data_IF_621285023973
#
_entry.id   IF_621285023973
#
_cell.length_a   1.000
_cell.length_b   1.000
_cell.length_c   1.000
_cell.angle_alpha   90.00
_cell.angle_beta   90.00
_cell.angle_gamma   90.00
#
_symmetry.space_group_name_H-M   'P 1'
#
loop_
_entity.id
_entity.type
_entity.pdbx_description
1 polymer ?
#
# COMPACT_ATOMS: atom_id res chain seq x y z
N UNK A 1 66.39 43.53 16.97
CA UNK A 1 66.75 43.06 15.42
C UNK A 1 65.15 41.90 14.99
N UNK A 2 64.15 42.13 14.08
CA UNK A 2 64.64 43.38 13.08
C UNK A 2 62.82 42.91 12.64
N UNK A 3 62.18 44.10 12.37
CA UNK A 3 61.48 44.30 11.29
C UNK A 3 59.98 43.74 10.70
N UNK A 4 59.25 43.19 10.84
CA UNK A 4 57.74 44.66 10.80
C UNK A 4 57.84 44.64 9.07
N UNK A 5 56.24 44.68 8.93
CA UNK A 5 55.54 45.60 8.19
C UNK A 5 55.10 44.47 6.86
N UNK A 6 53.58 44.47 6.05
CA UNK A 6 52.42 45.81 6.46
C UNK A 6 51.16 45.20 6.02
N UNK A 7 50.24 45.56 6.88
CA UNK A 7 49.11 46.06 5.90
C UNK A 7 48.46 46.47 6.27
N UNK A 8 47.81 48.10 6.41
CA UNK A 8 46.82 48.97 6.78
C UNK A 8 45.81 48.59 6.98
N UNK A 9 44.94 48.92 8.02
CA UNK A 9 43.80 49.79 8.60
C UNK A 9 42.53 50.47 7.73
N UNK A 10 41.67 49.93 8.37
CA UNK A 10 40.69 50.31 9.11
C UNK A 10 39.15 50.50 8.14
N UNK A 11 37.56 50.94 8.52
CA UNK A 11 37.16 50.43 10.09
C UNK A 11 35.75 49.99 10.02
N UNK A 12 34.64 50.16 10.95
CA UNK A 12 34.07 48.89 10.86
C UNK A 12 32.59 49.51 10.51
N UNK A 13 31.16 48.78 10.36
CA UNK A 13 29.84 49.01 10.05
C UNK A 13 28.90 47.99 10.89
N UNK A 14 28.27 48.47 12.21
CA UNK A 14 26.78 48.18 12.59
C UNK A 14 26.19 46.90 11.87
N UNK A 15 26.12 46.42 12.50
CA UNK A 15 24.24 46.05 13.38
C UNK A 15 22.99 45.70 12.07
N UNK A 16 22.57 44.24 12.51
CA UNK A 16 21.01 43.93 12.93
C UNK A 16 20.80 42.45 12.54
N UNK A 17 21.00 41.50 13.70
CA UNK A 17 19.43 41.26 14.32
C UNK A 17 18.48 41.24 13.72
N UNK A 18 18.48 39.14 12.93
CA UNK A 18 16.77 39.16 13.01
C UNK A 18 16.65 37.75 12.56
N UNK A 19 16.89 36.66 13.86
CA UNK A 19 16.61 35.62 13.39
C UNK A 19 16.77 34.81 14.60
N UNK A 20 16.07 35.09 15.71
CA UNK A 20 15.86 34.46 17.06
C UNK A 20 14.24 34.91 17.85
N UNK A 21 13.38 35.04 16.75
CA UNK A 21 11.76 35.12 17.07
C UNK A 21 11.33 34.44 16.26
N UNK A 22 10.67 33.11 16.52
CA UNK A 22 9.77 32.82 15.88
C UNK A 22 9.31 31.25 16.68
N UNK A 23 10.04 31.07 17.76
CA UNK A 23 9.34 29.88 19.11
C UNK A 23 9.22 30.40 20.01
N UNK A 24 7.78 31.15 20.91
CA UNK A 24 7.90 31.65 21.94
C UNK A 24 6.56 32.21 21.76
N UNK A 25 5.45 31.61 21.93
CA UNK A 25 4.36 31.98 22.58
C UNK A 25 3.10 31.59 21.87
N UNK A 26 2.66 30.86 22.57
CA UNK A 26 1.53 30.92 23.51
C UNK A 26 0.74 30.03 24.35
N UNK A 27 1.25 30.18 25.76
CA UNK A 27 0.25 28.84 26.23
C UNK A 27 -0.08 30.05 27.91
N UNK A 28 -1.52 30.00 27.98
CA UNK A 28 -1.68 30.59 29.15
C UNK A 28 -2.56 32.08 28.88
N UNK A 29 -4.14 32.03 28.85
CA UNK A 29 -4.83 32.71 29.42
C UNK A 29 -6.14 31.94 29.80
N UNK A 30 -6.43 32.03 31.84
CA UNK A 30 -6.99 31.13 32.72
C UNK A 30 -8.88 31.77 32.21
N UNK A 31 -9.76 30.89 32.08
CA UNK A 31 -11.40 31.31 32.59
C UNK A 31 -12.74 31.00 32.04
N UNK A 32 -13.01 30.08 32.67
CA UNK A 32 -14.23 29.54 32.70
C UNK A 32 -15.79 30.07 31.67
N UNK A 33 -16.67 29.32 31.62
CA UNK A 33 -17.98 29.67 31.04
C UNK A 33 -18.65 29.37 30.43
N UNK A 34 -19.37 27.71 30.61
CA UNK A 34 -20.40 27.38 29.74
C UNK A 34 -21.66 28.14 29.07
N UNK A 35 -21.82 28.01 27.96
CA UNK A 35 -23.50 28.09 27.65
C UNK A 35 -23.15 27.29 26.08
N UNK A 36 -24.02 25.67 25.99
CA UNK A 36 -24.33 25.15 24.38
C UNK A 36 -24.89 26.01 23.34
N UNK A 37 -24.19 25.90 22.03
CA UNK A 37 -25.25 26.12 21.11
C UNK A 37 -24.86 25.34 19.84
N UNK A 38 -25.95 24.27 19.68
CA UNK A 38 -26.09 23.53 19.06
C UNK A 38 -25.57 23.47 17.86
N UNK A 39 -24.54 22.92 17.29
CA UNK A 39 -24.20 23.36 15.61
C UNK A 39 -24.57 22.12 14.81
N UNK A 40 -25.76 22.55 13.94
CA UNK A 40 -26.36 21.69 13.16
C UNK A 40 -25.31 20.86 12.12
N UNK A 41 -26.16 19.48 11.85
CA UNK A 41 -25.33 18.95 11.42
C UNK A 41 -25.24 19.15 9.61
N UNK A 42 -25.43 20.14 9.06
CA UNK A 42 -25.78 20.12 7.73
C UNK A 42 -24.26 20.95 7.17
N UNK A 43 -23.09 21.04 7.40
CA UNK A 43 -21.93 21.22 6.62
C UNK A 43 -21.68 20.01 5.79
N UNK A 44 -22.57 20.33 4.26
CA UNK A 44 -22.47 20.03 3.07
C UNK A 44 -20.11 19.57 2.83
N UNK A 45 -20.42 18.06 2.38
CA UNK A 45 -19.30 17.51 1.91
C UNK A 45 -18.97 18.28 0.50
N UNK A 46 -17.72 19.01 0.67
CA UNK A 46 -17.49 19.89 -0.46
C UNK A 46 -16.23 18.84 -1.05
N UNK A 47 -16.68 18.57 -2.20
CA UNK A 47 -16.11 17.05 -3.34
C UNK A 47 -14.66 18.76 -3.97
N UNK A 48 -14.18 19.62 -4.05
CA UNK A 48 -13.73 20.68 -4.77
C UNK A 48 -12.19 20.97 -3.48
N UNK A 49 -12.36 20.54 -2.10
CA UNK A 49 -11.60 20.73 -1.05
C UNK A 49 -10.85 19.47 -0.95
N UNK A 50 -11.31 18.13 -1.66
CA UNK A 50 -10.66 16.59 -1.02
C UNK A 50 -9.99 16.94 -2.12
N UNK A 51 -8.99 17.36 -3.22
CA UNK A 51 -7.88 16.69 -3.60
C UNK A 51 -6.39 17.01 -3.24
N UNK A 52 -5.97 16.36 -3.45
CA UNK A 52 -4.62 16.71 -2.07
C UNK A 52 -3.66 17.65 -3.73
N UNK A 53 -3.71 17.37 -4.56
CA UNK A 53 -3.06 18.00 -5.96
C UNK A 53 -3.99 18.73 -7.41
N UNK A 54 -3.72 19.99 -7.39
CA UNK A 54 -4.74 20.55 -8.68
C UNK A 54 -3.73 20.26 -9.83
N UNK A 55 -4.57 20.91 -10.98
CA UNK A 55 -3.50 21.12 -12.25
C UNK A 55 -2.96 22.25 -12.11
N UNK A 56 -3.65 23.25 -11.29
CA UNK A 56 -2.60 24.58 -11.10
C UNK A 56 -1.32 24.85 -10.69
N UNK A 57 -1.70 23.77 -9.68
CA UNK A 57 -0.36 23.24 -8.84
C UNK A 57 1.25 22.96 -9.99
N UNK A 58 0.54 21.80 -10.81
CA UNK A 58 1.99 22.02 -11.90
C UNK A 58 2.24 22.58 -12.72
N UNK A 59 1.07 23.87 -13.19
CA UNK A 59 1.58 25.30 -13.98
C UNK A 59 2.47 26.02 -13.24
N UNK A 60 2.00 25.91 -11.88
CA UNK A 60 2.84 27.25 -10.69
C UNK A 60 4.16 26.57 -10.47
N UNK A 61 4.51 25.19 -10.43
CA UNK A 61 5.26 24.88 -9.78
C UNK A 61 6.42 23.83 -11.30
N UNK A 62 6.94 24.77 -12.39
CA UNK A 62 7.54 23.87 -13.59
C UNK A 62 8.37 22.72 -12.75
N UNK A 63 9.65 23.13 -12.02
CA UNK A 63 10.34 22.13 -11.75
C UNK A 63 9.73 20.75 -10.96
N UNK A 64 8.75 20.25 -11.18
CA UNK A 64 7.99 19.19 -10.50
C UNK A 64 8.13 18.20 -11.05
N UNK A 65 7.55 16.91 -10.83
CA UNK A 65 7.73 15.93 -11.35
C UNK A 65 6.96 15.85 -12.63
N UNK A 66 5.42 16.04 -12.17
CA UNK A 66 4.30 16.11 -13.27
C UNK A 66 4.92 17.64 -14.53
N UNK A 67 5.06 18.51 -13.83
CA UNK A 67 5.16 19.32 -14.83
C UNK A 67 6.78 18.82 -15.99
N UNK A 68 7.65 18.14 -14.95
CA UNK A 68 8.48 17.65 -16.31
C UNK A 68 8.38 16.82 -17.26
N UNK A 69 6.89 15.47 -16.68
CA UNK A 69 6.06 14.93 -16.91
C UNK A 69 5.69 14.80 -18.18
N UNK A 70 4.43 16.69 -17.90
CA UNK A 70 3.82 16.70 -19.39
C UNK A 70 4.53 17.88 -20.34
N UNK A 71 5.76 18.30 -19.85
CA UNK A 71 6.71 18.58 -20.70
C UNK A 71 7.37 17.82 -21.86
N UNK A 72 7.60 16.49 -20.94
CA UNK A 72 8.01 15.49 -21.72
C UNK A 72 7.43 15.04 -23.25
N UNK A 73 6.10 14.81 -22.42
CA UNK A 73 4.69 14.23 -23.14
C UNK A 73 4.67 14.98 -24.61
N UNK A 74 4.50 15.92 -24.42
CA UNK A 74 4.38 17.52 -25.71
C UNK A 74 3.05 17.41 -25.49
N UNK A 75 2.64 17.98 -26.51
CA UNK A 75 1.49 18.54 -27.26
C UNK A 75 0.52 17.64 -28.25
N UNK A 76 -0.83 17.65 -28.16
CA UNK A 76 -1.66 16.99 -29.03
C UNK A 76 -0.98 15.62 -29.47
N UNK A 77 -0.94 14.85 -28.48
CA UNK A 77 -0.67 13.54 -28.43
C UNK A 77 -1.60 12.69 -28.08
N UNK A 78 -1.72 11.11 -28.54
CA UNK A 78 -2.81 10.45 -27.83
C UNK A 78 -2.01 9.18 -26.45
N UNK A 79 -2.36 9.75 -25.24
CA UNK A 79 -1.49 9.67 -24.18
C UNK A 79 -2.56 8.26 -23.33
N UNK A 80 -1.80 7.31 -22.95
CA UNK A 80 -2.24 6.81 -21.88
C UNK A 80 -1.93 6.90 -20.36
N UNK A 81 -2.30 7.41 -19.60
CA UNK A 81 -1.68 7.42 -18.13
C UNK A 81 -2.36 6.48 -17.40
N UNK A 82 -0.68 5.53 -16.95
CA UNK A 82 -1.35 4.71 -16.17
C UNK A 82 -1.01 5.59 -14.57
N UNK A 83 -2.18 5.10 -13.52
CA UNK A 83 -2.28 5.33 -12.29
C UNK A 83 -2.58 7.53 -12.39
N UNK A 84 -3.39 7.57 -12.86
CA UNK A 84 -3.89 9.02 -13.20
C UNK A 84 -4.22 9.78 -11.94
N UNK A 85 -4.72 9.04 -10.62
CA UNK A 85 -5.50 9.48 -9.44
C UNK A 85 -6.59 10.32 -9.67
N UNK A 86 -6.42 11.73 -9.56
CA UNK A 86 -7.62 12.39 -9.53
C UNK A 86 -8.10 13.36 -10.37
N UNK A 87 -6.94 13.03 -11.96
CA UNK A 87 -7.07 13.56 -12.93
C UNK A 87 -6.00 15.06 -13.36
N UNK A 88 -5.42 15.29 -11.82
CA UNK A 88 -4.93 16.30 -12.10
C UNK A 88 -3.66 16.70 -13.00
N UNK A 89 -3.19 15.40 -13.40
CA UNK A 89 -1.79 15.60 -14.64
C UNK A 89 -2.42 15.31 -16.15
N UNK A 90 -4.13 14.59 -16.10
CA UNK A 90 -4.63 14.25 -16.86
C UNK A 90 -5.01 15.78 -17.31
N UNK A 91 -5.63 16.84 -16.64
CA UNK A 91 -6.10 17.74 -17.07
C UNK A 91 -4.98 18.74 -17.93
N UNK A 92 -3.63 18.71 -17.02
CA UNK A 92 -3.02 19.58 -17.47
C UNK A 92 -2.35 18.75 -19.22
N UNK A 93 -2.56 17.67 -19.14
CA UNK A 93 -2.23 16.56 -20.67
C UNK A 93 -3.46 17.25 -21.55
N UNK A 94 -4.60 17.41 -20.75
CA UNK A 94 -5.72 17.80 -22.49
C UNK A 94 -5.75 19.20 -22.49
N UNK A 95 -5.18 19.91 -21.67
CA UNK A 95 -5.32 21.73 -22.10
C UNK A 95 -3.91 21.56 -22.80
N UNK A 96 -2.86 20.75 -23.07
CA UNK A 96 -1.78 21.05 -24.40
C UNK A 96 -2.23 20.32 -25.48
N UNK A 97 -3.84 19.97 -25.80
CA UNK A 97 -4.23 19.19 -26.74
C UNK A 97 -4.09 17.91 -26.92
N UNK A 98 -3.55 17.14 -25.92
CA UNK A 98 -3.54 15.52 -25.93
C UNK A 98 -4.84 14.89 -25.62
N UNK A 99 -4.75 13.84 -26.30
CA UNK A 99 -6.29 13.14 -26.33
C UNK A 99 -5.65 11.44 -25.16
N UNK A 100 -6.22 11.93 -23.57
CA UNK A 100 -5.81 10.78 -22.85
C UNK A 100 -6.93 9.91 -22.28
N UNK A 101 -6.34 8.45 -22.55
CA UNK A 101 -7.26 7.66 -21.78
C UNK A 101 -6.46 7.30 -20.60
N UNK A 102 -6.83 7.11 -19.28
CA UNK A 102 -6.37 7.27 -18.08
C UNK A 102 -7.03 5.38 -17.30
N UNK A 103 -5.76 5.38 -16.69
CA UNK A 103 -6.25 3.94 -15.42
C UNK A 103 -6.32 3.70 -14.49
N UNK A 104 -6.89 3.86 -13.81
CA UNK A 104 -6.93 4.31 -11.89
C UNK A 104 -7.77 2.58 -11.43
N UNK A 105 -6.63 2.55 -10.34
CA UNK A 105 -7.58 1.42 -8.93
C UNK A 105 -8.53 1.92 -8.51
N UNK A 106 -8.23 2.94 -7.74
CA UNK A 106 -9.43 3.41 -7.08
C UNK A 106 -10.58 4.13 -7.85
N UNK A 107 -11.87 3.80 -7.41
CA UNK A 107 -13.05 4.07 -8.23
C UNK A 107 -13.55 5.67 -8.04
N UNK A 108 -13.05 6.26 -6.84
CA UNK A 108 -13.24 7.23 -6.68
C UNK A 108 -12.39 8.25 -7.17
N UNK A 109 -11.09 8.21 -7.40
CA UNK A 109 -10.02 8.93 -8.12
C UNK A 109 -10.75 8.89 -9.45
N UNK A 110 -10.67 7.39 -10.04
CA UNK A 110 -11.85 7.49 -11.69
C UNK A 110 -12.03 8.53 -11.68
N UNK A 111 -13.85 8.73 -11.15
CA UNK A 111 -14.63 9.20 -11.22
C UNK A 111 -13.97 10.64 -11.62
N UNK A 112 -13.64 10.76 -10.41
CA UNK A 112 -12.96 12.71 -10.92
C UNK A 112 -12.32 12.75 -12.27
N UNK A 113 -11.06 11.71 -12.81
CA UNK A 113 -10.36 11.84 -13.32
C UNK A 113 -10.85 11.97 -14.96
N UNK A 114 -12.63 11.24 -14.93
CA UNK A 114 -13.31 11.08 -16.34
C UNK A 114 -13.82 12.78 -16.59
N UNK A 115 -13.76 13.53 -15.74
CA UNK A 115 -14.04 15.09 -16.10
C UNK A 115 -13.05 15.17 -17.14
N UNK A 116 -12.02 14.85 -17.51
CA UNK A 116 -10.87 15.30 -18.03
C UNK A 116 -10.24 14.17 -19.06
N UNK A 117 -10.26 13.23 -18.96
CA UNK A 117 -10.24 12.17 -20.09
C UNK A 117 -10.95 11.68 -20.84
N UNK A 118 -10.64 11.34 -21.72
CA UNK A 118 -11.36 10.57 -23.17
C UNK A 118 -12.20 9.18 -22.40
N UNK A 119 -11.47 8.57 -21.88
CA UNK A 119 -11.66 7.05 -21.34
C UNK A 119 -11.50 7.01 -19.60
N UNK A 120 -11.69 6.90 -18.80
CA UNK A 120 -11.22 6.03 -18.10
C UNK A 120 -11.50 4.33 -17.33
N UNK A 121 -10.44 3.68 -17.20
CA UNK A 121 -10.50 1.98 -16.80
C UNK A 121 -10.43 2.35 -15.59
N UNK A 122 -11.10 1.51 -14.75
CA UNK A 122 -11.01 1.25 -13.38
C UNK A 122 -10.34 -0.15 -12.77
N UNK A 123 -9.41 -0.39 -13.26
CA UNK A 123 -8.31 -1.51 -12.94
C UNK A 123 -7.09 -1.50 -12.13
N UNK A 124 -6.45 -2.77 -11.70
CA UNK A 124 -5.09 -2.81 -10.80
C UNK A 124 -4.42 -2.92 -12.43
N UNK A 125 -3.30 -2.32 -12.18
CA UNK A 125 -2.32 -2.10 -13.08
C UNK A 125 -1.54 -3.87 -12.93
N UNK A 126 -1.07 -4.16 -11.96
CA UNK A 126 -0.62 -5.35 -11.49
C UNK A 126 -1.15 -6.92 -12.55
N UNK A 127 -2.58 -6.99 -12.88
CA UNK A 127 -3.37 -7.55 -13.49
C UNK A 127 -3.68 -6.97 -14.43
N UNK A 128 -4.00 -6.02 -14.68
CA UNK A 128 -4.76 -5.47 -16.31
C UNK A 128 -3.96 -6.06 -17.24
N UNK A 129 -4.69 -6.90 -18.14
CA UNK A 129 -4.70 -6.95 -20.19
C UNK A 129 -4.31 -5.42 -20.85
N UNK A 130 -3.44 -4.54 -20.62
CA UNK A 130 -3.86 -3.64 -21.38
C UNK A 130 -4.40 -3.72 -22.99
N UNK A 131 -3.52 -4.97 -23.82
CA UNK A 131 -3.92 -5.43 -24.87
C UNK A 131 -5.85 -5.70 -25.16
N UNK A 132 -5.74 -6.68 -24.29
CA UNK A 132 -7.35 -7.10 -24.45
C UNK A 132 -8.14 -5.90 -23.59
N UNK A 133 -7.95 -4.86 -23.09
CA UNK A 133 -8.98 -4.03 -22.67
C UNK A 133 -9.23 -2.41 -23.83
N UNK A 134 -8.11 -2.17 -24.19
CA UNK A 134 -7.35 -1.66 -25.52
C UNK A 134 -7.67 -2.15 -26.68
N UNK A 135 -8.32 -2.97 -27.32
CA UNK A 135 -8.01 -3.46 -28.74
C UNK A 135 -8.28 -1.99 -29.32
N UNK A 136 -7.03 -2.54 -30.75
CA UNK A 136 -6.85 -1.47 -31.96
C UNK A 136 -6.49 -0.12 -31.33
N UNK A 137 -6.35 -0.17 -29.82
CA UNK A 137 -5.53 1.36 -29.51
C UNK A 137 -4.16 1.68 -29.56
N UNK A 138 -3.93 2.59 -30.01
CA UNK A 138 -2.46 2.73 -29.82
C UNK A 138 -1.84 4.03 -29.51
N UNK A 139 -1.13 4.60 -29.19
CA UNK A 139 -0.80 5.47 -28.15
C UNK A 139 0.91 6.40 -28.53
N UNK A 140 0.67 7.70 -28.83
CA UNK A 140 2.22 7.86 -28.98
C UNK A 140 2.99 8.13 -27.95
N UNK A 141 2.54 8.08 -26.62
CA UNK A 141 2.91 8.33 -25.21
C UNK A 141 2.76 7.49 -24.39
N UNK A 142 2.89 6.55 -23.49
CA UNK A 142 2.60 6.13 -22.30
C UNK A 142 3.47 6.85 -20.98
N UNK A 143 2.22 7.11 -20.20
CA UNK A 143 3.09 7.64 -19.23
C UNK A 143 2.49 6.95 -17.67
N UNK A 144 3.47 6.71 -16.68
CA UNK A 144 3.60 6.07 -15.90
C UNK A 144 4.58 7.02 -14.53
N UNK A 145 3.78 8.39 -14.00
CA UNK A 145 4.24 9.15 -13.03
C UNK A 145 4.16 8.68 -11.74
N UNK A 146 5.02 8.65 -11.07
CA UNK A 146 4.82 8.46 -9.61
C UNK A 146 4.09 6.37 -9.24
N UNK A 147 4.13 6.17 -9.89
CA UNK A 147 4.03 4.48 -10.35
C UNK A 147 4.36 3.16 -9.94
N UNK A 148 5.27 3.33 -10.48
CA UNK A 148 6.10 2.03 -10.61
C UNK A 148 6.62 1.70 -9.28
N UNK A 149 6.83 2.27 -8.17
CA UNK A 149 7.20 1.91 -6.83
C UNK A 149 5.94 1.52 -6.31
N UNK A 150 4.71 1.49 -6.40
CA UNK A 150 3.50 1.36 -5.93
C UNK A 150 3.30 -0.03 -6.68
N UNK A 151 3.75 -0.70 -7.66
CA UNK A 151 3.42 -1.71 -8.56
C UNK A 151 3.64 -2.72 -7.71
N UNK A 152 3.56 -4.32 -7.68
CA UNK A 152 4.08 -5.43 -7.17
C UNK A 152 5.18 -5.57 -8.41
N UNK A 153 4.69 -5.59 -9.78
CA UNK A 153 5.92 -5.95 -11.01
C UNK A 153 5.97 -4.84 -11.58
N UNK A 154 6.42 -3.86 -11.79
CA UNK A 154 6.82 -2.85 -12.25
C UNK A 154 7.12 -3.16 -13.76
N UNK A 155 7.66 -4.40 -14.30
CA UNK A 155 8.67 -4.85 -15.57
C UNK A 155 7.14 -5.67 -16.05
N UNK A 156 6.03 -6.22 -15.25
CA UNK A 156 5.12 -6.29 -16.10
C UNK A 156 4.04 -5.07 -16.96
N UNK A 157 3.89 -4.15 -15.69
CA UNK A 157 3.28 -2.84 -16.26
C UNK A 157 3.77 -2.38 -17.37
N UNK A 158 5.57 -2.10 -17.31
CA UNK A 158 6.17 -1.70 -18.49
C UNK A 158 6.11 -2.29 -19.78
N UNK A 159 6.00 -4.03 -19.74
CA UNK A 159 5.70 -4.96 -19.93
C UNK A 159 4.38 -4.69 -21.56
N UNK A 160 3.39 -4.58 -20.83
CA UNK A 160 2.00 -4.30 -20.85
C UNK A 160 2.07 -2.77 -21.72
N UNK A 161 2.44 -2.11 -21.19
CA UNK A 161 2.39 -1.10 -21.54
C UNK A 161 3.22 -0.41 -23.03
N UNK A 162 4.21 -1.45 -23.55
CA UNK A 162 4.84 -1.29 -24.43
C UNK A 162 3.75 -2.25 -25.91
N UNK A 163 2.79 -2.78 -25.49
CA UNK A 163 2.15 -3.75 -26.28
C UNK A 163 1.14 -2.64 -26.47
N UNK A 164 0.72 -1.55 -26.30
CA UNK A 164 -0.70 -0.35 -26.69
C UNK A 164 0.60 0.72 -27.33
N UNK A 165 1.74 0.76 -26.95
CA UNK A 165 2.07 2.04 -27.26
C UNK A 165 2.33 1.54 -28.97
N UNK A 166 2.30 3.12 -29.72
CA UNK A 166 3.36 3.19 -31.66
C UNK A 166 4.64 2.59 -31.43
N UNK A 167 4.62 2.45 -33.03
CA UNK A 167 6.13 1.81 -33.05
C UNK A 167 7.39 3.48 -32.50
N UNK A 168 7.08 4.49 -33.09
CA UNK A 168 7.63 5.71 -33.02
C UNK A 168 7.47 6.30 -31.33
N UNK A 169 6.61 5.70 -30.89
CA UNK A 169 5.65 5.84 -29.24
C UNK A 169 6.89 5.67 -28.18
N UNK A 170 6.45 7.06 -27.07
CA UNK A 170 7.50 6.95 -25.84
C UNK A 170 6.73 6.23 -25.13
N UNK A 171 7.17 6.43 -23.77
CA UNK A 171 6.88 6.19 -22.11
C UNK A 171 7.98 7.25 -21.11
N UNK A 172 7.05 7.80 -20.81
CA UNK A 172 7.71 8.67 -20.04
C UNK A 172 7.38 8.08 -18.50
N UNK A 173 8.45 8.40 -17.65
CA UNK A 173 8.08 7.64 -15.92
C UNK A 173 9.05 9.05 -15.43
N UNK A 174 8.11 8.50 -13.99
CA UNK A 174 8.70 9.84 -13.20
C UNK A 174 9.15 8.29 -11.60
N UNK A 175 10.01 8.55 -11.40
CA UNK A 175 10.50 7.19 -9.74
C UNK A 175 11.27 8.17 -9.16
N UNK A 176 10.95 7.85 -8.00
CA UNK A 176 11.02 8.57 -6.92
C UNK A 176 12.58 8.06 -6.53
N UNK A 177 13.95 9.03 -5.68
CA UNK A 177 15.02 8.65 -5.83
C UNK A 177 15.42 8.34 -4.62
N UNK A 178 15.45 6.89 -3.91
CA UNK A 178 16.15 6.72 -2.29
C UNK A 178 17.77 7.26 -1.80
N UNK A 179 18.55 7.89 -2.82
CA UNK A 179 19.54 8.10 -2.79
C UNK A 179 19.76 9.49 -2.39
N UNK A 180 18.44 10.21 -2.25
CA UNK A 180 18.25 11.24 -1.29
C UNK A 180 19.01 11.32 -0.29
N UNK A 181 19.65 13.11 -0.06
CA UNK A 181 20.54 12.76 1.09
C UNK A 181 19.48 12.90 2.20
N UNK A 182 18.68 13.27 2.49
CA UNK A 182 17.84 13.43 3.23
C UNK A 182 17.49 11.85 3.83
N UNK A 183 17.01 10.92 2.92
CA UNK A 183 16.80 9.42 3.47
C UNK A 183 18.34 8.87 4.15
N UNK A 184 19.54 8.91 3.03
CA UNK A 184 20.94 8.70 3.22
C UNK A 184 20.97 8.87 5.34
N UNK A 185 20.59 10.31 5.12
CA UNK A 185 20.84 10.87 6.83
C UNK A 185 20.51 10.39 7.60
N UNK A 186 19.05 9.99 7.38
CA UNK A 186 17.96 9.53 8.42
C UNK A 186 18.34 8.14 9.09
N UNK A 187 18.78 7.40 7.37
CA UNK A 187 20.02 6.27 7.51
C UNK A 187 20.59 6.41 8.56
N UNK A 188 21.50 6.69 7.99
CA UNK A 188 22.71 6.86 9.05
C UNK A 188 22.13 7.42 10.52
N UNK A 189 21.40 8.53 10.79
CA UNK A 189 20.85 8.28 11.82
C UNK A 189 20.27 7.17 12.70
N UNK A 190 20.17 6.47 12.45
CA UNK A 190 19.45 4.71 12.36
C UNK A 190 17.83 4.97 12.47
N UNK A 191 17.50 5.71 11.36
CA UNK A 191 15.95 6.32 11.33
C UNK A 191 15.66 5.68 10.26
N UNK A 192 14.27 5.58 9.93
CA UNK A 192 13.50 5.07 8.43
C UNK A 192 12.06 6.01 8.82
N UNK A 193 11.84 6.29 8.66
CA UNK A 193 10.51 7.34 9.09
C UNK A 193 9.82 7.49 7.84
N UNK A 194 8.73 6.32 7.30
CA UNK A 194 7.40 6.06 6.59
C UNK A 194 6.61 7.33 6.88
N UNK A 195 6.11 7.90 5.59
CA UNK A 195 5.03 8.96 5.60
C UNK A 195 4.23 8.17 5.06
N UNK A 196 3.06 9.32 4.61
CA UNK A 196 1.73 9.65 3.54
C UNK A 196 1.76 9.68 2.63
N UNK A 197 3.06 10.32 2.01
CA UNK A 197 3.47 10.66 0.79
C UNK A 197 5.05 11.02 0.73
N UNK A 198 5.98 11.10 -0.33
CA UNK A 198 6.98 11.43 -0.77
C UNK A 198 8.09 10.59 -0.35
N UNK A 199 8.98 10.51 -0.39
CA UNK A 199 10.42 9.09 -1.03
C UNK A 199 9.86 7.94 0.07
N UNK A 200 9.34 8.51 1.62
CA UNK A 200 9.32 7.40 2.26
C UNK A 200 7.90 6.85 2.28
N UNK A 201 7.01 7.35 1.34
CA UNK A 201 5.63 6.95 1.24
C UNK A 201 5.43 5.15 1.23
N UNK A 202 4.69 5.06 2.94
CA UNK A 202 4.22 4.03 2.89
C UNK A 202 3.92 2.70 2.13
N UNK A 203 3.08 3.06 0.79
CA UNK A 203 2.67 2.66 -0.33
C UNK A 203 3.91 1.83 -1.00
N UNK A 204 5.15 2.89 -0.95
CA UNK A 204 6.10 2.47 -1.66
C UNK A 204 6.81 0.93 -1.67
N UNK A 205 6.80 -0.03 -2.66
CA UNK A 205 7.01 -1.65 -2.93
C UNK A 205 8.58 -1.65 -3.29
N UNK A 206 8.74 -0.71 -4.09
CA UNK A 206 9.92 -0.89 -4.43
C UNK A 206 10.50 0.83 -4.25
N UNK A 207 12.32 0.93 -3.99
CA UNK A 207 13.15 1.98 -3.57
C UNK A 207 14.02 2.10 -5.12
N UNK A 208 14.28 2.85 -5.58
CA UNK A 208 14.96 2.98 -6.69
C UNK A 208 16.24 3.99 -6.29
N UNK A 209 17.43 4.14 -7.31
CA UNK A 209 18.20 5.23 -7.26
C UNK A 209 18.30 5.39 -9.20
N UNK A 210 19.07 5.81 -9.26
CA UNK A 210 19.27 6.19 -10.77
C UNK A 210 19.96 5.17 -11.63
N UNK A 211 20.78 4.00 -11.09
CA UNK A 211 21.42 3.06 -11.83
C UNK A 211 20.01 1.78 -12.03
N UNK A 212 19.67 1.51 -10.51
CA UNK A 212 18.41 0.48 -10.51
C UNK A 212 17.31 1.01 -11.29
N UNK A 213 16.73 2.15 -11.22
CA UNK A 213 15.80 2.54 -12.03
C UNK A 213 16.14 2.36 -13.32
N UNK A 214 17.29 2.80 -14.14
CA UNK A 214 17.82 2.46 -15.56
C UNK A 214 17.94 1.51 -15.74
N UNK A 215 18.18 -0.05 -15.33
CA UNK A 215 18.71 -1.26 -14.60
C UNK A 215 16.77 -1.79 -15.56
N UNK A 216 15.79 -0.83 -14.62
CA UNK A 216 14.27 -1.95 -14.52
C UNK A 216 14.30 -1.31 -15.85
N UNK A 217 14.21 0.16 -16.11
CA UNK A 217 13.59 0.28 -17.37
C UNK A 217 14.08 -0.52 -18.78
N UNK A 218 15.81 -0.75 -18.89
CA UNK A 218 16.66 -0.93 -20.00
C UNK A 218 16.25 -2.89 -20.25
N UNK A 219 15.93 -3.42 -19.02
CA UNK A 219 15.80 -4.54 -18.55
C UNK A 219 14.37 -5.06 -19.22
N UNK A 220 13.22 -4.00 -19.56
CA UNK A 220 11.94 -3.90 -20.00
C UNK A 220 12.17 -3.84 -21.61
N UNK A 221 13.31 -3.64 -22.15
CA UNK A 221 13.38 -3.22 -23.86
C UNK A 221 13.65 -2.12 -24.25
N UNK A 222 13.57 -0.82 -23.24
CA UNK A 222 13.29 0.25 -23.33
C UNK A 222 15.08 0.98 -23.51
N UNK A 223 14.84 2.21 -24.65
CA UNK A 223 15.89 2.89 -24.61
C UNK A 223 15.47 4.33 -23.64
N UNK A 224 16.54 4.79 -22.87
CA UNK A 224 16.28 6.00 -22.40
C UNK A 224 16.70 7.03 -23.05
N UNK A 225 16.05 7.99 -23.49
CA UNK A 225 16.63 9.03 -24.74
C UNK A 225 16.83 10.32 -24.04
N UNK A 226 16.03 10.43 -23.07
CA UNK A 226 16.41 11.92 -21.77
C UNK A 226 15.95 11.42 -20.33
N UNK A 227 16.58 12.07 -19.73
CA UNK A 227 16.74 12.01 -18.11
C UNK A 227 16.49 13.82 -17.48
N UNK A 228 15.61 13.71 -17.07
CA UNK A 228 15.26 15.00 -16.47
C UNK A 228 15.49 15.03 -14.44
N UNK A 229 16.29 15.68 -13.75
CA UNK A 229 16.09 15.75 -12.23
C UNK A 229 15.29 16.40 -12.02
N UNK A 230 13.86 16.38 -10.58
CA UNK A 230 13.56 16.82 -9.99
C UNK A 230 14.49 17.07 -8.89
N UNK A 231 15.09 18.60 -8.58
CA UNK A 231 15.80 18.50 -7.24
C UNK A 231 15.28 19.07 -6.23
N UNK A 232 15.44 18.88 -4.88
CA UNK A 232 14.58 19.84 -3.56
C UNK A 232 15.98 19.57 -2.70
N UNK A 233 16.33 20.71 -1.62
CA UNK A 233 17.10 20.52 -0.87
C UNK A 233 17.01 19.48 0.07
N UNK A 234 17.70 19.22 0.97
CA UNK A 234 17.33 18.47 2.27
C UNK A 234 16.38 18.45 3.20
N UNK A 235 16.23 20.27 3.60
CA UNK A 235 15.65 20.45 4.36
C UNK A 235 13.81 20.17 4.12
N UNK A 236 13.76 20.15 2.44
CA UNK A 236 12.26 20.64 1.73
C UNK A 236 11.76 18.87 1.22
N UNK A 237 12.93 17.58 1.46
CA UNK A 237 12.61 16.37 1.18
C UNK A 237 11.63 16.14 2.04
N UNK A 238 11.22 16.82 3.33
CA UNK A 238 9.82 16.33 4.18
C UNK A 238 10.30 14.85 5.25
N UNK A 239 11.58 14.51 5.47
CA UNK A 239 12.31 13.44 6.22
C UNK A 239 12.92 14.20 7.24
N UNK A 240 12.00 13.81 8.50
CA UNK A 240 12.75 14.31 9.49
C UNK A 240 13.74 13.47 10.05
N UNK A 241 14.88 13.65 10.87
CA UNK A 241 15.98 12.57 11.27
C UNK A 241 16.70 13.40 12.22
N UNK A 242 17.20 13.04 13.22
CA UNK A 242 17.92 13.31 14.31
C UNK A 242 19.00 13.83 13.77
N UNK A 243 19.57 15.17 13.94
CA UNK A 243 20.98 15.43 13.29
C UNK A 243 22.00 15.48 14.48
N UNK A 244 21.64 15.58 15.77
CA UNK A 244 22.69 15.23 16.61
C UNK A 244 23.55 13.88 16.84
N UNK A 245 22.39 13.17 15.88
CA UNK A 245 23.11 11.62 16.12
C UNK A 245 24.41 11.65 15.29
N UNK A 246 24.03 12.66 14.11
CA UNK A 246 25.28 12.52 13.27
C UNK A 246 26.79 13.34 13.59
N UNK A 247 28.02 12.83 12.90
CA UNK A 247 28.94 13.71 12.93
C UNK A 247 29.09 14.44 12.28
N UNK A 248 29.72 15.87 13.11
CA UNK A 248 30.22 17.09 12.17
C UNK A 248 30.78 16.68 10.52
N UNK A 249 30.20 17.18 9.92
CA UNK A 249 30.31 17.17 8.39
C UNK A 249 29.73 16.38 7.57
N UNK A 250 28.89 15.43 8.20
CA UNK A 250 28.34 14.20 7.25
C UNK A 250 27.23 15.00 6.23
N UNK A 251 26.89 15.95 7.04
CA UNK A 251 25.35 16.27 6.33
C UNK A 251 26.40 17.23 5.15
N UNK A 252 27.15 17.78 5.64
CA UNK A 252 27.83 18.66 3.89
C UNK A 252 28.49 17.56 2.97
N UNK A 253 29.00 16.39 3.78
CA UNK A 253 29.17 15.62 3.10
C UNK A 253 28.41 14.49 2.25
N UNK A 254 27.17 14.30 2.92
CA UNK A 254 25.81 13.82 1.85
C UNK A 254 25.62 14.37 1.14
N UNK A 255 25.16 15.80 1.23
CA UNK A 255 24.89 16.52 -0.23
C UNK A 255 25.74 16.93 -0.99
N UNK A 256 26.84 16.86 -0.79
CA UNK A 256 27.77 16.55 -1.64
C UNK A 256 28.19 15.57 -2.73
N UNK A 257 27.38 14.48 -2.40
CA UNK A 257 27.32 13.50 -3.49
C UNK A 257 26.27 13.70 -4.85
N UNK A 258 26.99 12.67 -5.97
CA UNK A 258 26.20 12.51 -6.79
C UNK A 258 24.68 12.36 -6.54
N UNK A 259 23.98 12.85 -7.16
CA UNK A 259 22.45 12.78 -7.44
C UNK A 259 21.68 12.97 -5.55
N UNK A 260 22.35 13.54 -4.95
CA UNK A 260 22.41 13.75 -3.22
C UNK A 260 21.11 14.69 -3.39
N UNK A 261 21.14 15.60 -4.34
CA UNK A 261 19.58 16.39 -3.69
C UNK A 261 18.09 16.23 -5.35
N UNK A 262 18.78 14.94 -5.93
CA UNK A 262 17.96 14.60 -6.69
C UNK A 262 16.94 13.87 -6.04
N UNK A 263 15.70 14.94 -5.72
CA UNK A 263 14.46 14.11 -5.24
C UNK A 263 14.01 13.09 -6.24
N UNK A 264 13.93 13.43 -7.58
CA UNK A 264 13.17 12.22 -8.42
C UNK A 264 13.51 12.26 -9.77
N UNK A 265 13.66 11.11 -10.52
CA UNK A 265 14.25 11.56 -12.00
C UNK A 265 12.90 11.33 -12.69
N UNK A 266 13.16 12.01 -14.03
CA UNK A 266 11.73 12.27 -15.01
C UNK A 266 12.70 11.36 -16.28
N UNK A 267 12.04 10.04 -16.91
CA UNK A 267 12.87 9.25 -17.59
C UNK A 267 11.73 9.31 -18.82
N UNK A 268 12.18 9.65 -20.17
CA UNK A 268 11.62 9.39 -21.60
C UNK A 268 12.42 8.76 -22.15
N UNK A 269 11.75 7.55 -22.53
CA UNK A 269 12.19 6.10 -23.39
C UNK A 269 11.76 5.77 -24.30
N UNK A 270 12.07 4.88 -25.15
CA UNK A 270 11.19 4.67 -26.57
C UNK A 270 11.90 2.51 -26.68
N UNK A 271 11.14 1.91 -27.15
CA UNK A 271 11.01 0.55 -27.34
C UNK A 271 12.42 0.43 -28.15
N UNK A 272 13.38 -0.32 -27.84
CA UNK A 272 14.29 -0.59 -28.21
C UNK A 272 14.19 -1.97 -30.05
N UNK A 273 14.30 -0.99 -30.77
CA UNK A 273 13.42 -1.52 -32.30
C UNK A 273 15.03 -2.48 -32.61
N UNK A 274 15.19 -3.57 -32.63
CA UNK A 274 15.90 -4.70 -33.04
C UNK A 274 16.38 -3.86 -34.64
N UNK A 275 16.08 -3.44 -35.25
CA UNK A 275 15.84 -2.69 -36.67
C UNK A 275 16.93 -1.58 -37.30
N UNK A 276 17.85 -1.24 -36.17
CA UNK A 276 19.48 -0.32 -36.34
C UNK A 276 20.20 -0.81 -36.53
N UNK A 277 20.27 -1.63 -37.30
CA UNK A 277 21.61 -2.33 -37.66
C UNK A 277 21.72 -3.09 -38.99
N UNK A 278 20.86 -2.48 -40.00
CA UNK A 278 21.08 -2.70 -41.51
C UNK A 278 20.24 -1.38 -42.23
N UNK A 279 21.18 -0.42 -42.07
CA UNK A 279 20.95 0.88 -43.35
C UNK A 279 21.57 1.97 -42.60
N UNK A 280 23.16 2.05 -42.34
CA UNK A 280 23.52 3.52 -42.61
C UNK A 280 24.23 3.58 -44.47
N UNK A 281 24.03 4.85 -44.65
CA UNK A 281 23.88 5.12 -46.30
C UNK A 281 25.79 5.20 -46.38
N UNK A 282 26.52 3.97 -47.40
CA UNK A 282 27.67 4.28 -47.74
C UNK A 282 28.12 5.64 -48.37
N UNK A 283 28.44 6.35 -47.77
CA UNK A 283 28.96 7.19 -48.70
C UNK A 283 30.20 8.05 -48.24
N UNK A 284 31.37 7.99 -47.92
CA UNK A 284 32.86 8.60 -47.65
C UNK A 284 33.32 7.52 -48.74
N UNK A 285 34.34 8.28 -49.13
CA UNK A 285 35.63 8.38 -50.49
C UNK A 285 36.56 7.56 -49.67
N UNK A 286 36.70 5.98 -49.75
CA UNK A 286 37.89 5.39 -49.80
C UNK A 286 38.95 5.74 -50.39
N UNK A 287 40.00 6.66 -48.98
CA UNK A 287 40.88 6.84 -49.20
C UNK A 287 42.22 5.60 -48.82
N UNK A 288 42.99 5.19 -49.43
CA UNK A 288 43.45 3.97 -49.72
C UNK A 288 44.23 4.22 -48.77
N UNK A 289 44.21 3.85 -47.02
CA UNK A 289 44.99 4.03 -46.09
C UNK A 289 45.98 2.86 -45.87
N UNK A 290 46.81 2.81 -46.36
CA UNK A 290 47.90 1.53 -46.16
C UNK A 290 47.52 2.12 -44.31
N UNK A 291 47.46 0.51 -43.77
CA UNK A 291 47.31 0.21 -42.82
C UNK A 291 48.30 -0.97 -42.52
N UNK A 292 49.40 -0.28 -41.52
CA UNK A 292 50.59 -1.77 -40.93
C UNK A 292 50.15 -3.50 -40.82
N UNK A 293 50.47 -4.00 -41.08
CA UNK A 293 50.39 -5.62 -40.86
C UNK A 293 50.16 -6.31 -39.83
N UNK A 294 50.82 -5.75 -38.91
CA UNK A 294 50.93 -5.50 -37.27
C UNK A 294 49.77 -5.14 -36.22
N UNK A 295 49.27 -3.73 -36.89
CA UNK A 295 48.01 -3.57 -36.54
C UNK A 295 46.49 -4.01 -36.68
N UNK A 296 46.80 -4.88 -38.41
CA UNK A 296 45.38 -5.52 -38.68
C UNK A 296 45.67 -6.64 -37.65
N UNK A 297 46.76 -7.35 -37.55
CA UNK A 297 47.06 -8.58 -36.92
C UNK A 297 46.94 -8.39 -35.32
N UNK A 298 46.82 -7.31 -35.08
CA UNK A 298 46.43 -7.10 -33.36
C UNK A 298 45.14 -6.81 -33.24
N UNK A 299 44.27 -6.14 -34.47
CA UNK A 299 42.84 -5.89 -34.40
C UNK A 299 42.22 -7.33 -34.68
N UNK A 300 42.33 -8.27 -35.45
CA UNK A 300 41.89 -9.19 -35.39
C UNK A 300 42.34 -10.58 -34.51
N UNK A 301 43.00 -10.01 -33.71
CA UNK A 301 43.43 -10.89 -32.26
C UNK A 301 42.07 -10.40 -31.33
N UNK A 302 42.50 -9.26 -31.28
CA UNK A 302 41.28 -8.14 -29.88
C UNK A 302 39.82 -8.93 -30.56
N UNK A 303 39.72 -8.59 -32.03
CA UNK A 303 38.64 -9.26 -32.38
C UNK A 303 38.09 -10.61 -32.25
N UNK A 304 38.75 -11.57 -32.25
CA UNK A 304 38.82 -13.27 -31.85
C UNK A 304 38.40 -13.47 -30.40
N UNK A 305 39.48 -12.13 -29.29
CA UNK A 305 39.12 -12.50 -28.08
C UNK A 305 37.40 -12.23 -27.49
N UNK A 306 37.52 -10.94 -28.29
CA UNK A 306 35.97 -9.97 -27.79
C UNK A 306 34.79 -11.23 -28.52
N UNK A 307 35.21 -11.78 -29.51
CA UNK A 307 33.81 -12.52 -30.10
C UNK A 307 33.93 -13.93 -28.90
N UNK A 308 34.75 -14.26 -28.43
CA UNK A 308 35.22 -15.62 -27.76
C UNK A 308 34.48 -15.00 -26.33
N UNK A 309 35.16 -14.09 -25.56
CA UNK A 309 34.07 -13.19 -24.54
C UNK A 309 32.87 -13.38 -24.97
N UNK A 310 32.38 -13.19 -25.54
CA UNK A 310 30.34 -12.58 -26.06
C UNK A 310 29.99 -14.23 -26.09
N UNK A 311 30.71 -15.36 -26.92
CA UNK A 311 30.35 -16.06 -26.66
C UNK A 311 30.11 -17.05 -25.34
N UNK A 312 31.20 -16.56 -24.51
CA UNK A 312 31.38 -17.21 -23.04
C UNK A 312 30.18 -16.74 -21.99
N UNK A 313 29.66 -15.13 -22.41
CA UNK A 313 28.65 -14.60 -21.78
C UNK A 313 27.06 -15.26 -22.19
N UNK A 314 27.45 -15.23 -23.50
CA UNK A 314 26.20 -15.51 -23.84
C UNK A 314 25.54 -17.46 -23.50
N UNK A 315 26.44 -17.82 -23.07
CA UNK A 315 26.29 -19.50 -22.94
C UNK A 315 25.78 -19.19 -21.25
N UNK A 316 26.98 -18.30 -20.37
CA UNK A 316 25.77 -17.87 -19.20
C UNK A 316 24.97 -17.30 -18.80
N UNK A 317 24.15 -16.74 -20.01
CA UNK A 317 23.19 -16.08 -19.95
C UNK A 317 21.96 -16.87 -20.28
N UNK A 318 22.01 -17.84 -20.80
CA UNK A 318 21.48 -19.12 -21.22
C UNK A 318 21.19 -19.73 -20.11
N UNK A 319 22.53 -20.27 -19.28
CA UNK A 319 22.59 -21.42 -18.40
C UNK A 319 21.64 -20.22 -16.65
N UNK A 320 21.65 -18.72 -17.06
CA UNK A 320 20.97 -18.20 -16.09
C UNK A 320 19.48 -18.11 -16.61
N UNK A 321 19.79 -18.10 -17.74
CA UNK A 321 17.80 -18.32 -18.14
C UNK A 321 17.12 -19.45 -17.51
N UNK A 322 17.61 -20.63 -17.76
CA UNK A 322 17.25 -21.69 -17.56
C UNK A 322 16.91 -21.71 -16.19
N UNK A 323 18.17 -21.75 -15.11
CA UNK A 323 17.76 -20.68 -13.86
C UNK A 323 16.28 -20.39 -13.48
N UNK A 324 16.37 -19.18 -13.69
CA UNK A 324 15.25 -18.16 -13.30
C UNK A 324 13.65 -18.57 -13.88
N UNK A 325 13.68 -19.44 -14.53
CA UNK A 325 12.35 -20.23 -15.67
C UNK A 325 12.17 -21.39 -14.64
N UNK A 326 13.04 -21.82 -13.55
CA UNK A 326 13.27 -22.97 -12.87
C UNK A 326 12.48 -22.40 -11.79
N UNK A 327 13.01 -21.17 -11.24
CA UNK A 327 12.65 -20.36 -10.03
C UNK A 327 11.34 -19.79 -10.16
N UNK A 328 10.89 -19.51 -11.31
CA UNK A 328 9.34 -18.92 -11.60
C UNK A 328 8.51 -19.96 -11.62
N UNK A 329 8.98 -20.86 -11.94
CA UNK A 329 7.51 -22.16 -11.68
C UNK A 329 7.64 -22.45 -10.01
N UNK A 330 8.87 -22.79 -9.47
CA UNK A 330 8.60 -23.00 -7.73
C UNK A 330 7.70 -21.80 -7.42
N UNK A 331 8.20 -20.44 -8.10
CA UNK A 331 7.08 -19.27 -7.24
C UNK A 331 5.80 -19.66 -7.62
N UNK A 332 5.50 -19.89 -8.88
CA UNK A 332 4.20 -19.82 -9.30
C UNK A 332 3.71 -21.38 -8.72
N UNK A 333 4.19 -22.13 -7.99
CA UNK A 333 3.83 -23.68 -7.73
C UNK A 333 3.46 -23.38 -5.72
N UNK A 334 4.13 -22.68 -5.27
CA UNK A 334 4.33 -22.09 -4.30
C UNK A 334 3.10 -21.02 -3.54
N UNK A 335 2.71 -20.28 -4.35
CA UNK A 335 1.51 -19.58 -4.74
C UNK A 335 0.73 -19.80 -4.90
N UNK A 336 0.35 -20.56 -5.74
CA UNK A 336 -1.17 -21.74 -5.61
C UNK A 336 -0.98 -22.20 -4.70
N UNK A 337 -0.64 -22.87 -3.79
CA UNK A 337 0.05 -23.41 -2.80
C UNK A 337 -1.08 -22.65 -1.21
N UNK A 338 -0.19 -21.61 -1.24
CA UNK A 338 -0.84 -20.53 -0.39
C UNK A 338 -2.00 -20.05 -0.57
N UNK A 339 -2.46 -19.69 -1.83
CA UNK A 339 -3.98 -19.67 -2.24
C UNK A 339 -5.18 -20.45 -1.70
N UNK A 340 -4.36 -21.59 -2.29
CA UNK A 340 -5.09 -23.07 -1.35
C UNK A 340 -5.15 -23.65 -0.08
N UNK A 341 -4.67 -22.79 0.79
CA UNK A 341 -4.58 -23.05 2.24
C UNK A 341 -5.38 -21.76 2.62
N UNK A 342 -5.01 -20.39 2.01
CA UNK A 342 -5.92 -19.18 2.87
C UNK A 342 -7.09 -19.67 2.65
N UNK A 343 -8.02 -20.23 1.45
CA UNK A 343 -9.02 -20.62 1.53
C UNK A 343 -9.47 -22.00 2.54
N UNK A 344 -9.18 -22.59 2.68
CA UNK A 344 -9.14 -23.90 3.67
C UNK A 344 -9.23 -23.02 5.04
N UNK A 345 -8.00 -22.36 5.52
CA UNK A 345 -8.29 -21.05 6.36
C UNK A 345 -9.41 -20.22 6.60
N UNK A 346 -9.66 -20.02 5.87
CA UNK A 346 -11.10 -18.90 5.22
C UNK A 346 -12.58 -20.14 6.19
N UNK A 347 -12.49 -21.04 5.37
CA UNK A 347 -13.61 -22.32 5.60
C UNK A 347 -13.28 -22.80 7.19
N UNK A 348 -12.26 -22.53 7.64
CA UNK A 348 -11.80 -23.50 8.92
C UNK A 348 -12.40 -22.19 9.89
N UNK A 349 -12.13 -21.03 9.76
CA UNK A 349 -12.59 -20.31 10.80
C UNK A 349 -14.28 -19.75 10.28
N UNK A 350 -15.03 -20.11 9.48
CA UNK A 350 -16.42 -20.22 9.00
C UNK A 350 -17.17 -21.36 10.05
N UNK A 351 -16.34 -22.74 9.98
CA UNK A 351 -16.97 -23.69 11.34
C UNK A 351 -16.11 -23.57 12.16
N UNK A 352 -15.53 -22.90 12.31
CA UNK A 352 -15.38 -22.24 14.06
C UNK A 352 -16.25 -21.76 14.81
N UNK A 353 -16.57 -20.28 13.91
CA UNK A 353 -17.72 -19.57 14.49
C UNK A 353 -19.02 -20.07 14.39
N UNK A 354 -19.26 -21.19 13.60
CA UNK A 354 -20.83 -21.95 13.68
C UNK A 354 -20.77 -22.42 14.93
N UNK A 355 -19.73 -23.55 14.76
CA UNK A 355 -19.60 -24.28 16.26
C UNK A 355 -19.51 -23.53 17.60
N UNK A 356 -19.22 -22.49 17.60
CA UNK A 356 -19.28 -21.64 18.84
C UNK A 356 -20.62 -20.82 19.19
N UNK A 357 -21.45 -20.49 18.05
CA UNK A 357 -22.85 -20.17 18.07
C UNK A 357 -23.50 -21.51 18.74
N UNK A 358 -23.61 -22.48 18.19
CA UNK A 358 -24.02 -24.26 18.36
C UNK A 358 -23.69 -24.25 19.60
N UNK A 359 -22.69 -24.20 20.55
CA UNK A 359 -22.24 -24.38 22.09
C UNK A 359 -22.55 -23.19 22.97
N UNK A 360 -22.89 -21.97 22.07
CA UNK A 360 -23.91 -21.07 22.44
C UNK A 360 -25.54 -21.62 22.90
N UNK A 361 -26.01 -21.61 22.13
CA UNK A 361 -27.08 -22.66 21.75
C UNK A 361 -27.25 -23.55 22.69
N UNK A 362 -26.58 -24.53 22.55
CA UNK A 362 -27.09 -25.70 23.58
C UNK A 362 -26.55 -25.26 24.91
N UNK A 363 -25.80 -24.71 25.52
CA UNK A 363 -25.73 -23.79 26.72
C UNK A 363 -26.65 -23.22 27.43
N UNK A 364 -27.57 -22.53 26.49
CA UNK A 364 -28.67 -21.98 26.63
C UNK A 364 -29.52 -22.38 27.54
N UNK A 365 -29.64 -23.89 26.32
CA UNK A 365 -31.08 -24.65 25.94
C UNK A 365 -30.86 -25.66 27.75
N UNK A 366 -29.11 -25.80 27.94
CA UNK A 366 -28.66 -26.65 29.12
C UNK A 366 -29.14 -26.12 30.51
N UNK A 367 -29.19 -25.07 30.37
CA UNK A 367 -29.70 -23.82 31.58
C UNK A 367 -30.82 -23.79 31.38
N UNK A 368 -31.88 -23.46 30.69
CA UNK A 368 -33.04 -23.87 30.74
C UNK A 368 -34.34 -25.44 31.56
N UNK A 369 -33.63 -26.28 30.87
CA UNK A 369 -34.06 -27.80 30.91
C UNK A 369 -33.33 -27.47 32.60
N UNK A 370 -32.45 -27.16 32.93
CA UNK A 370 -31.67 -27.44 34.28
C UNK A 370 -32.64 -26.66 35.17
N UNK A 371 -33.12 -25.43 34.66
CA UNK A 371 -34.25 -24.59 35.88
C UNK A 371 -35.55 -25.58 35.38
N UNK A 372 -35.97 -25.92 34.47
CA UNK A 372 -37.10 -26.81 34.42
C UNK A 372 -37.42 -28.24 35.30
N UNK A 373 -36.50 -28.98 35.19
CA UNK A 373 -36.08 -29.86 36.36
C UNK A 373 -36.28 -29.83 38.00
N UNK A 374 -35.20 -28.56 38.33
CA UNK A 374 -35.23 -28.07 39.52
C UNK A 374 -37.11 -27.66 40.11
N UNK A 375 -37.85 -27.21 38.87
CA UNK A 375 -38.83 -26.74 39.46
C UNK A 375 -39.69 -27.84 39.40
N UNK A 376 -39.67 -29.12 38.64
CA UNK A 376 -40.50 -30.12 38.69
C UNK A 376 -39.97 -31.00 40.12
N UNK A 377 -39.01 -31.17 40.54
CA UNK A 377 -38.68 -31.56 41.88
C UNK A 377 -38.95 -31.11 42.73
N UNK A 378 -39.40 -29.83 42.82
CA UNK A 378 -39.69 -29.32 43.62
C UNK A 378 -41.00 -29.06 43.99
N UNK A 379 -42.28 -29.66 42.89
CA UNK A 379 -43.30 -30.24 42.68
C UNK A 379 -43.55 -30.75 43.21
N UNK A 380 -42.76 -32.28 42.99
CA UNK A 380 -42.77 -33.52 42.75
C UNK A 380 -42.55 -33.51 45.04
N UNK A 381 -42.07 -33.12 45.38
CA UNK A 381 -41.38 -33.09 46.55
C UNK A 381 -42.76 -32.42 47.43
N UNK A 382 -43.61 -31.36 47.11
CA UNK A 382 -44.67 -30.94 47.38
C UNK A 382 -45.88 -32.20 47.59
N UNK A 383 -46.04 -32.41 46.43
CA UNK A 383 -47.08 -33.30 46.17
C UNK A 383 -46.69 -34.93 47.23
N UNK A 384 -45.37 -35.49 47.13
CA UNK A 384 -44.98 -36.35 48.37
C UNK A 384 -45.36 -35.64 49.63
N UNK A 385 -45.24 -34.50 50.21
CA UNK A 385 -45.34 -34.18 51.50
C UNK A 385 -46.87 -34.01 51.44
N UNK A 386 -47.86 -33.11 50.54
CA UNK A 386 -48.83 -33.61 50.51
C UNK A 386 -49.84 -35.03 50.92
N UNK A 387 -49.15 -36.23 50.21
CA UNK A 387 -49.76 -37.56 50.24
C UNK A 387 -48.98 -37.98 51.56
N UNK A 388 -47.88 -38.10 52.31
CA UNK A 388 -48.01 -38.12 53.17
C UNK A 388 -48.40 -37.58 54.35
N UNK A 389 -49.07 -36.79 54.52
CA UNK A 389 -50.11 -35.74 55.39
C UNK A 389 -51.65 -37.06 55.58
N UNK A 390 -51.49 -37.04 54.02
CA UNK A 390 -52.97 -37.51 53.68
C UNK A 390 -52.74 -38.60 53.91
N UNK A 391 -51.97 -39.87 54.04
CA UNK A 391 -52.18 -41.10 54.72
C UNK A 391 -51.58 -41.01 56.67
N UNK A 392 -51.07 -40.10 56.94
CA UNK A 392 -51.22 -39.55 58.06
C UNK A 392 -52.21 -39.65 58.84
N UNK A 393 -53.57 -38.44 57.84
CA UNK A 393 -55.04 -38.09 58.46
C UNK A 393 -55.83 -39.43 58.59
N UNK A 394 -55.59 -40.08 57.41
CA UNK A 394 -56.21 -41.28 57.21
C UNK A 394 -56.29 -42.34 58.86
N UNK A 395 -54.51 -42.45 58.64
CA UNK A 395 -54.07 -43.56 60.06
C UNK A 395 -55.20 -43.10 61.09
N UNK A 396 -54.78 -41.48 61.55
CA UNK A 396 -55.64 -41.15 62.78
C UNK A 396 -57.15 -41.21 62.52
N UNK A 397 -57.93 -40.92 61.50
CA UNK A 397 -59.25 -41.02 61.08
C UNK A 397 -59.78 -42.70 61.53
N UNK A 398 -58.82 -43.75 60.79
CA UNK A 398 -59.29 -44.83 61.78
C UNK A 398 -59.06 -45.22 62.67
N UNK A 399 -57.91 -44.95 63.50
CA UNK A 399 -57.78 -45.31 64.86
C UNK A 399 -58.84 -44.21 65.10
N UNK A 400 -58.83 -43.04 65.60
CA UNK A 400 -60.11 -42.69 65.84
C UNK A 400 -61.62 -42.81 65.80
N UNK A 401 -61.97 -43.90 64.87
CA UNK A 401 -63.38 -44.73 64.50
C UNK A 401 -63.18 -45.90 65.10
N UNK A 402 -62.12 -46.68 65.39
CA UNK A 402 -62.05 -47.76 65.73
C UNK A 402 -62.23 -47.78 67.53
N UNK A 403 -61.96 -46.71 67.79
CA UNK A 403 -61.61 -46.27 69.60
C UNK A 403 -63.13 -46.13 69.60
N UNK A 404 -63.91 -45.21 68.80
CA UNK A 404 -65.40 -45.16 68.52
C UNK A 404 -66.40 -46.17 68.74
N UNK A 405 -66.06 -47.10 67.51
CA UNK A 405 -66.44 -48.68 67.61
C UNK A 405 -66.26 -49.19 68.75
N UNK A 406 -65.37 -49.36 69.23
CA UNK A 406 -64.75 -50.07 70.62
C UNK A 406 -65.77 -49.55 72.13
N UNK A 407 -65.74 -48.38 71.69
CA UNK A 407 -66.41 -47.27 73.12
C UNK A 407 -68.50 -47.99 72.71
N UNK A 408 -68.55 -47.68 71.66
CA UNK A 408 -69.76 -48.32 70.98
C UNK A 408 -70.77 -49.88 71.45
N UNK A 409 -69.83 -50.60 71.22
CA UNK A 409 -69.98 -51.94 71.70
C UNK A 409 -70.00 -52.18 72.91
N UNK A 410 -69.08 -51.55 73.55
CA UNK A 410 -68.65 -52.07 75.23
C UNK A 410 -70.10 -50.73 76.25
N UNK A 411 -70.88 -49.88 75.30
CA UNK A 411 -71.91 -49.53 75.94
C UNK A 411 -73.37 -50.56 75.46
N UNK A 412 -73.07 -51.51 74.36
CA UNK A 412 -73.92 -52.19 73.83
C UNK A 412 -74.11 -53.48 74.69
N UNK A 413 -72.37 -53.92 74.89
CA UNK A 413 -72.35 -55.30 75.94
C UNK A 413 -73.00 -54.82 77.57
N UNK A 414 -72.64 -53.41 77.68
CA UNK A 414 -72.85 -52.82 79.02
C UNK A 414 -75.05 -52.62 79.26
N UNK A 415 -75.20 -52.92 78.10
CA UNK A 415 -77.00 -52.73 77.83
C UNK A 415 -77.43 -54.22 77.75
N UNK A 416 -76.78 -54.75 77.01
CA UNK A 416 -77.40 -56.31 77.59
C UNK A 416 -77.18 -57.10 78.10
N UNK A 417 -75.64 -57.28 79.17
CA UNK A 417 -75.84 -57.25 80.26
C UNK A 417 -77.18 -56.47 81.56
N UNK A 418 -77.42 -55.51 81.44
CA UNK A 418 -78.51 -55.47 82.32
C UNK A 418 -79.92 -55.81 81.73
N UNK A 419 -79.85 -56.18 80.35
CA UNK A 419 -81.29 -56.71 80.15
C UNK A 419 -81.62 -58.50 80.26
N UNK A 420 -80.80 -59.03 80.45
CA UNK A 420 -80.15 -60.59 80.56
C UNK A 420 -80.51 -60.86 82.63
N UNK A 421 -80.33 -59.81 82.89
CA UNK A 421 -80.34 -59.69 84.74
C UNK A 421 -81.38 -59.43 84.90
N UNK A 422 -82.91 -59.17 83.99
CA UNK A 422 -84.10 -58.99 84.49
C UNK A 422 -84.98 -60.03 83.47
#
# INVERSE_FOLDING_TARGET
MTMERMRHVLPPSKSIDTATALMRRSSRSTGRGSTGRSVSSDAGFDPLNARPYRAEDIEQHPDNSHARVARMVGRDARVLELGCATGFLTEVLVRQGCRVVAVEIDPTGAAFAAGYADHVIVADLDTLDLAAELPDQRFDIVVAADVLEHTRNPGRVLSEAMRVLDADGAVVVSIPNVAHAAVRLALLAGEFPYADIGLLDRTHLHFYTVASATDLLVSCGLEIVAVERVTKAIADALIPFDHDKLPPGVEEWAAAQPEALTYQFVFRCRPITHARNASAPASAAATDVWIPDDILQFQARAMLEMDGAIQNLRAENVALAAETATLSRKITNLTTRMETLSERNATLRARTTELGEERKRLSAEKRTLTMEKAALERRLAVQDAGLTAARSAIRTFQQSRAVRLATAVRRLESRILRRSAR
#
